data_IF_069890015372
#
_entry.id   IF_069890015372
#
_cell.length_a   1.000
_cell.length_b   1.000
_cell.length_c   1.000
_cell.angle_alpha   90.00
_cell.angle_beta   90.00
_cell.angle_gamma   90.00
#
_symmetry.space_group_name_H-M   'P 1'
#
loop_
_entity.id
_entity.type
_entity.pdbx_description
1 polymer ?
#
# COMPACT_ATOMS: atom_id res chain seq x y z
N UNK A 1 -1.81 -4.76 30.95
CA UNK A 1 -1.77 -4.05 29.62
C UNK A 1 -1.01 -4.43 29.11
N UNK A 2 -0.78 -4.54 28.30
CA UNK A 2 -0.70 -4.69 27.04
C UNK A 2 -0.69 -4.28 26.08
N UNK A 3 -0.55 -3.57 25.19
CA UNK A 3 0.21 -3.46 24.62
C UNK A 3 0.76 -4.33 23.52
N UNK A 4 0.30 -4.65 22.56
CA UNK A 4 0.81 -5.19 21.75
C UNK A 4 0.42 -4.75 20.58
N UNK A 5 0.26 -3.84 20.48
CA UNK A 5 -0.54 -3.61 19.28
C UNK A 5 0.44 -3.35 17.97
N UNK A 6 1.87 -2.80 17.73
CA UNK A 6 2.51 -1.89 16.99
C UNK A 6 2.62 -3.69 16.63
N UNK A 7 3.03 -4.61 16.60
CA UNK A 7 3.29 -5.74 15.82
C UNK A 7 2.62 -5.82 15.40
N UNK A 8 1.15 -6.17 15.30
CA UNK A 8 0.31 -6.52 14.03
C UNK A 8 -0.11 -5.30 12.51
N UNK A 9 0.28 -4.06 13.03
CA UNK A 9 0.00 -3.10 11.66
C UNK A 9 1.75 -3.57 11.06
N UNK A 10 2.66 -3.83 11.74
CA UNK A 10 3.55 -4.00 11.18
C UNK A 10 3.65 -5.75 10.11
N UNK A 11 3.17 -6.44 10.68
CA UNK A 11 2.85 -8.05 9.86
C UNK A 11 2.04 -7.69 8.82
N UNK A 12 1.24 -6.82 9.03
CA UNK A 12 0.11 -6.54 8.08
C UNK A 12 0.80 -5.56 6.90
N UNK A 13 1.95 -4.30 6.72
CA UNK A 13 2.00 -3.79 6.32
C UNK A 13 3.22 -4.87 5.13
N UNK A 14 3.87 -6.09 5.97
CA UNK A 14 4.64 -7.55 5.03
C UNK A 14 4.06 -7.71 4.03
N UNK A 15 2.43 -8.08 4.96
CA UNK A 15 1.85 -8.90 3.50
C UNK A 15 1.57 -8.03 2.85
N UNK A 16 1.44 -6.55 2.58
CA UNK A 16 0.89 -5.59 1.59
C UNK A 16 2.30 -5.35 0.65
N UNK A 17 3.42 -5.40 1.36
CA UNK A 17 4.52 -5.57 0.63
C UNK A 17 4.42 -6.64 -0.61
N UNK A 18 4.90 -8.18 0.00
CA UNK A 18 4.67 -9.08 -0.91
C UNK A 18 3.78 -9.38 -1.76
N UNK A 19 2.40 -9.03 -1.50
CA UNK A 19 1.61 -8.65 -2.62
C UNK A 19 1.91 -7.51 -3.88
N UNK A 20 2.29 -6.77 -3.42
CA UNK A 20 2.56 -5.39 -4.46
C UNK A 20 3.83 -6.19 -5.28
N UNK A 21 4.74 -6.63 -4.47
CA UNK A 21 5.73 -7.49 -5.51
C UNK A 21 5.36 -8.36 -6.31
N UNK A 22 4.26 -9.54 -5.75
CA UNK A 22 4.09 -10.40 -6.80
C UNK A 22 2.78 -9.96 -7.17
N UNK A 23 2.20 -9.01 -7.53
CA UNK A 23 1.07 -8.71 -8.58
C UNK A 23 1.47 -7.17 -9.17
N UNK A 24 2.07 -6.63 -8.60
CA UNK A 24 2.14 -5.05 -9.13
C UNK A 24 3.56 -4.39 -9.66
N UNK A 25 4.80 -4.94 -9.14
CA UNK A 25 6.05 -4.69 -8.96
C UNK A 25 6.79 -4.36 -10.28
N UNK A 26 6.39 -5.30 -11.62
CA UNK A 26 6.37 -5.80 -12.64
C UNK A 26 5.91 -4.90 -13.14
N UNK A 27 4.24 -4.50 -13.14
CA UNK A 27 4.10 -3.92 -13.86
C UNK A 27 3.49 -2.65 -13.57
N UNK A 28 4.21 -1.82 -12.58
CA UNK A 28 4.61 -0.85 -12.14
C UNK A 28 5.55 -0.41 -12.41
N UNK A 29 6.63 -1.26 -12.63
CA UNK A 29 7.54 -0.56 -12.83
C UNK A 29 8.70 -0.12 -11.54
N UNK A 30 8.30 -0.34 -11.03
CA UNK A 30 9.18 0.40 -9.61
C UNK A 30 9.10 -0.12 -8.15
N UNK A 31 9.91 -0.03 -7.39
CA UNK A 31 10.05 -0.75 -6.21
C UNK A 31 9.06 -0.65 -5.69
N UNK A 32 8.59 -1.56 -4.23
CA UNK A 32 7.49 -1.05 -3.03
C UNK A 32 7.66 0.15 -2.99
N UNK A 33 9.11 0.65 -1.99
CA UNK A 33 9.65 2.33 -1.76
C UNK A 33 8.93 3.46 -2.62
N UNK A 34 9.30 3.46 -3.60
CA UNK A 34 9.09 3.68 -4.37
C UNK A 34 6.95 4.41 -4.88
N UNK A 35 6.60 3.17 -4.76
CA UNK A 35 5.01 3.18 -5.20
C UNK A 35 4.76 3.96 -3.70
N UNK A 36 4.84 3.19 -2.26
CA UNK A 36 4.36 4.12 -1.06
C UNK A 36 4.78 5.31 -0.93
N UNK A 37 5.89 5.56 -1.36
CA UNK A 37 6.42 7.35 -1.62
C UNK A 37 6.17 8.48 -2.25
N UNK A 38 4.52 7.66 -3.53
CA UNK A 38 4.43 8.93 -4.24
C UNK A 38 3.51 9.42 -3.49
N UNK A 39 2.91 9.62 -2.35
CA UNK A 39 1.80 10.03 -1.55
C UNK A 39 2.36 10.17 0.23
N UNK A 40 2.03 11.52 0.74
CA UNK A 40 1.84 11.28 2.28
C UNK A 40 0.91 10.32 2.96
N UNK A 41 1.37 9.91 4.22
CA UNK A 41 0.45 8.91 5.21
C UNK A 41 -1.07 9.64 4.91
N UNK A 42 -1.53 11.01 5.10
CA UNK A 42 -2.22 11.53 5.38
C UNK A 42 -3.24 11.34 3.84
N UNK A 43 -2.28 11.51 2.80
CA UNK A 43 -3.17 11.43 1.66
C UNK A 43 -3.64 9.74 1.64
N UNK A 44 -3.01 8.68 2.02
CA UNK A 44 -3.28 7.52 1.53
C UNK A 44 -4.46 7.17 2.77
N UNK A 45 -4.41 7.76 3.53
CA UNK A 45 -5.36 7.71 5.07
C UNK A 45 -6.55 8.15 4.28
N UNK A 46 -6.86 9.76 3.80
CA UNK A 46 -7.62 10.07 3.90
C UNK A 46 -8.80 9.55 2.46
N UNK A 47 -8.02 8.76 0.97
CA UNK A 47 -8.22 7.83 0.19
C UNK A 47 -8.86 6.43 0.50
N UNK A 48 -8.14 5.90 1.98
CA UNK A 48 -8.82 4.69 1.85
C UNK A 48 -10.05 4.73 2.97
N UNK A 49 -9.80 5.91 3.98
CA UNK A 49 -10.99 6.34 4.78
C UNK A 49 -12.38 6.46 3.76
N UNK A 50 -12.55 7.07 2.61
CA UNK A 50 -13.02 7.64 1.20
C UNK A 50 -13.73 6.21 0.31
N UNK A 51 -13.01 5.60 0.49
CA UNK A 51 -13.48 4.45 -0.38
C UNK A 51 -13.13 4.48 -1.41
N UNK A 52 -11.81 5.30 -1.90
CA UNK A 52 -11.46 5.73 -3.13
C UNK A 52 -9.84 5.27 -3.03
N UNK A 53 -9.55 4.77 -2.02
CA UNK A 53 -7.65 3.87 -2.25
C UNK A 53 -7.52 3.29 -3.49
N UNK A 54 -8.41 2.73 -4.37
CA UNK A 54 -8.26 1.80 -5.58
C UNK A 54 -7.83 3.09 -6.82
N UNK A 55 -8.72 4.65 -6.90
CA UNK A 55 -8.12 5.47 -7.64
C UNK A 55 -6.78 6.20 -7.19
N UNK A 56 -6.55 6.35 -6.12
CA UNK A 56 -5.21 6.86 -5.49
C UNK A 56 -4.16 5.87 -5.97
N UNK A 57 -4.45 4.49 -5.74
CA UNK A 57 -3.29 3.63 -6.42
C UNK A 57 -3.18 3.83 -7.48
N UNK A 58 -4.27 4.14 -8.81
CA UNK A 58 -4.11 4.00 -9.89
C UNK A 58 -3.47 5.14 -9.91
N UNK A 59 -3.66 6.32 -9.28
CA UNK A 59 -2.69 7.72 -9.40
C UNK A 59 -1.44 7.44 -9.60
N UNK A 60 -1.15 6.41 -8.58
CA UNK A 60 0.37 6.27 -8.42
C UNK A 60 1.31 5.12 -9.87
N UNK A 61 0.45 4.30 -10.22
CA UNK A 61 0.86 3.34 -10.92
C UNK A 61 -0.38 3.05 -11.96
N UNK A 62 -0.57 3.77 -12.98
CA UNK A 62 -1.89 3.70 -13.80
C UNK A 62 -1.56 2.91 -14.48
N UNK A 63 -0.62 1.75 -14.74
CA UNK A 63 -0.42 0.39 -15.48
C UNK A 63 -1.10 -0.28 -15.06
N UNK A 64 -1.18 -0.05 -13.46
CA UNK A 64 -2.03 -1.22 -12.35
C UNK A 64 -3.48 -1.00 -12.27
N UNK A 65 -4.30 -0.35 -13.28
CA UNK A 65 -5.53 0.23 -13.36
C UNK A 65 -6.45 -1.18 -12.91
N UNK A 66 -6.21 -2.39 -14.02
CA UNK A 66 -6.61 -3.36 -13.99
C UNK A 66 -6.64 -4.68 -12.53
N UNK A 67 -5.61 -4.11 -11.93
CA UNK A 67 -5.66 -5.31 -10.96
C UNK A 67 -6.23 -4.61 -9.99
N UNK A 68 -6.57 -2.76 -9.60
CA UNK A 68 -6.58 -2.19 -8.28
C UNK A 68 -8.06 -2.14 -8.95
N UNK A 69 -9.03 -2.36 -10.65
CA UNK A 69 -10.45 -2.35 -10.06
C UNK A 69 -10.88 -3.75 -10.24
N UNK A 70 -10.16 -4.75 -9.86
CA UNK A 70 -10.43 -6.48 -10.07
C UNK A 70 -10.64 -6.49 -8.59
N UNK A 71 -11.25 -8.04 -7.94
CA UNK A 71 -11.89 -8.66 -7.26
C UNK A 71 -10.67 -8.84 -6.17
N UNK A 72 -9.45 -9.27 -6.69
CA UNK A 72 -8.04 -9.59 -5.89
C UNK A 72 -8.31 -8.64 -5.22
N UNK A 73 -8.10 -7.50 -5.49
CA UNK A 73 -8.04 -6.61 -4.64
C UNK A 73 -8.46 -6.06 -3.95
N UNK A 74 -9.75 -6.16 -3.76
CA UNK A 74 -10.66 -5.73 -3.09
C UNK A 74 -10.72 -6.81 -1.86
N UNK A 75 -9.89 -7.62 -1.63
CA UNK A 75 -9.69 -8.72 -0.82
C UNK A 75 -8.50 -8.34 0.21
N UNK A 76 -7.74 -7.52 -0.72
CA UNK A 76 -6.34 -7.73 -0.16
C UNK A 76 -5.86 -6.07 -0.22
N UNK A 77 -6.96 -5.32 0.00
CA UNK A 77 -7.09 -3.63 0.05
C UNK A 77 -6.35 -3.33 1.23
N UNK A 78 -6.66 -3.73 2.16
CA UNK A 78 -6.17 -3.08 4.08
C UNK A 78 -5.24 -3.45 3.91
N UNK A 79 -4.06 -4.80 3.40
CA UNK A 79 -2.55 -5.25 3.38
C UNK A 79 -2.17 -3.77 2.53
N UNK A 80 -2.40 -3.96 1.95
CA UNK A 80 -2.23 -2.86 0.63
C UNK A 80 -1.90 -1.45 1.16
N UNK A 81 -3.16 -1.11 2.01
CA UNK A 81 -2.92 0.29 2.73
C UNK A 81 -2.64 0.18 3.63
N UNK A 82 -1.97 -0.71 4.64
CA UNK A 82 -1.13 -0.82 5.73
C UNK A 82 0.48 -0.90 4.86
N UNK A 83 0.28 -1.50 3.55
CA UNK A 83 1.63 -1.48 3.25
C UNK A 83 1.99 0.19 2.60
N UNK A 84 1.37 0.78 2.07
CA UNK A 84 1.65 2.18 1.60
C UNK A 84 1.81 3.02 2.76
N UNK A 85 0.54 2.97 3.79
CA UNK A 85 0.80 4.01 5.02
C UNK A 85 2.25 4.10 5.51
N UNK A 86 2.52 2.42 5.83
CA UNK A 86 3.81 2.41 6.72
C UNK A 86 5.00 2.70 6.01
N UNK A 87 5.17 3.25 4.88
CA UNK A 87 5.90 3.67 4.04
C UNK A 87 6.01 4.16 3.25
N UNK A 88 4.75 5.22 3.65
CA UNK A 88 4.80 6.94 2.87
C UNK A 88 5.75 7.50 2.64
N UNK A 89 5.83 8.86 1.82
CA UNK A 89 6.35 9.33 1.63
C UNK A 89 7.41 10.05 2.87
N UNK A 90 6.22 10.41 3.42
CA UNK A 90 7.02 11.14 4.86
C UNK A 90 6.54 10.62 5.93
N UNK A 91 6.38 9.20 6.12
CA UNK A 91 6.68 7.96 7.31
C UNK A 91 8.14 7.42 7.96
N UNK A 92 9.25 8.61 6.78
CA UNK A 92 10.17 7.68 7.66
C UNK A 92 11.00 6.22 7.69
N UNK A 93 9.87 5.61 6.64
CA UNK A 93 10.31 4.00 6.76
C UNK A 93 10.49 3.85 5.40
N UNK A 94 11.87 3.21 5.16
CA UNK A 94 11.66 2.60 3.93
C UNK A 94 11.83 0.86 3.87
N UNK A 95 10.76 0.29 3.26
CA UNK A 95 10.58 -1.22 3.28
C UNK A 95 12.25 -2.01 2.25
N UNK A 96 12.39 -3.12 2.45
CA UNK A 96 13.47 -3.59 2.00
C UNK A 96 13.39 -4.13 0.89
N UNK A 97 12.46 -3.25 -0.25
CA UNK A 97 11.96 -4.15 -1.28
C UNK A 97 12.31 -3.07 -2.64
#
# INVERSE_FOLDING_TARGET
GFSVFSTAAHADAQKGIKLYQKNLKETCGMSGAAFAAKFKQAEWDKAYKAGTLSKKMTEACPKGKEFFEGDKYKKVEQHLYDFVHEYAKDSGNIPAC
#
